data_IF_121856223688
#
_entry.id   IF_121856223688
#
_cell.length_a   1.000
_cell.length_b   1.000
_cell.length_c   1.000
_cell.angle_alpha   90.00
_cell.angle_beta   90.00
_cell.angle_gamma   90.00
#
_symmetry.space_group_name_H-M   'P 1'
#
loop_
_entity.id
_entity.type
_entity.pdbx_description
1 polymer ?
#
# COMPACT_ATOMS: atom_id res chain seq x y z
N UNK A 1 6.53 45.41 -68.36
CA UNK A 1 7.02 46.30 -67.10
C UNK A 1 5.76 45.65 -66.01
N UNK A 2 5.68 45.12 -64.49
CA UNK A 2 7.22 45.03 -64.00
C UNK A 2 6.42 43.96 -62.62
N UNK A 3 7.14 43.23 -62.30
CA UNK A 3 6.36 41.58 -61.89
C UNK A 3 5.84 41.16 -60.48
N UNK A 4 6.00 40.26 -60.33
CA UNK A 4 4.54 39.34 -59.76
C UNK A 4 4.84 39.25 -58.05
N UNK A 5 3.83 38.88 -57.32
CA UNK A 5 3.54 38.14 -56.13
C UNK A 5 3.03 36.95 -55.91
N UNK A 6 4.49 35.95 -55.62
CA UNK A 6 4.02 34.56 -54.73
C UNK A 6 3.57 34.65 -53.65
N UNK A 7 2.56 33.57 -53.13
CA UNK A 7 1.71 33.88 -51.83
C UNK A 7 1.88 32.22 -51.34
N UNK A 8 2.84 32.20 -50.44
CA UNK A 8 3.46 30.75 -49.86
C UNK A 8 2.22 30.94 -49.08
N UNK A 9 1.83 30.07 -49.65
CA UNK A 9 0.32 29.66 -48.27
C UNK A 9 0.95 28.68 -47.32
N UNK A 10 1.70 28.93 -46.51
CA UNK A 10 2.30 28.44 -45.00
C UNK A 10 1.03 27.07 -44.72
N UNK A 11 2.01 26.02 -45.21
CA UNK A 11 1.69 25.08 -44.55
C UNK A 11 1.26 25.35 -42.15
N UNK A 12 0.01 24.93 -42.02
CA UNK A 12 -0.49 25.45 -41.40
C UNK A 12 -0.59 24.16 -40.31
N UNK A 13 0.62 23.43 -39.73
CA UNK A 13 0.78 22.91 -38.69
C UNK A 13 -0.26 22.70 -37.38
N UNK A 14 -0.83 21.25 -37.37
CA UNK A 14 -1.38 20.96 -36.52
C UNK A 14 -0.58 20.39 -35.16
N UNK A 15 -0.71 21.18 -34.44
CA UNK A 15 -0.05 21.00 -33.25
C UNK A 15 -1.09 20.04 -32.26
N UNK A 16 -0.50 18.68 -32.49
CA UNK A 16 -1.30 17.55 -31.50
C UNK A 16 -0.74 17.57 -30.01
N UNK A 17 -0.95 18.00 -29.32
CA UNK A 17 -0.67 18.15 -28.00
C UNK A 17 -1.17 16.70 -27.61
N UNK A 18 0.18 15.88 -27.02
CA UNK A 18 0.16 14.46 -26.62
C UNK A 18 0.28 14.70 -25.18
N UNK A 19 -1.01 15.21 -24.46
CA UNK A 19 -0.62 14.98 -23.12
C UNK A 19 0.39 13.35 -22.69
N UNK A 20 1.20 13.87 -22.11
CA UNK A 20 2.09 12.52 -21.72
C UNK A 20 1.05 12.41 -20.15
N UNK A 21 0.40 11.73 -19.98
CA UNK A 21 -0.22 11.63 -18.50
C UNK A 21 1.06 10.70 -17.86
N UNK A 22 1.81 10.57 -16.99
CA UNK A 22 2.33 9.63 -16.34
C UNK A 22 1.77 9.09 -15.25
N UNK A 23 2.14 7.80 -14.95
CA UNK A 23 1.24 7.25 -13.73
C UNK A 23 1.13 7.60 -12.57
N UNK A 24 0.32 7.51 -11.87
CA UNK A 24 0.03 8.16 -10.27
C UNK A 24 0.32 7.03 -9.67
N UNK A 25 1.78 6.83 -9.28
CA UNK A 25 1.72 5.57 -7.99
C UNK A 25 0.67 6.32 -7.01
N UNK A 26 0.13 5.54 -6.34
CA UNK A 26 -0.81 5.42 -4.91
C UNK A 26 0.10 5.27 -4.14
N UNK A 27 -0.20 5.85 -2.93
CA UNK A 27 1.27 6.10 -2.15
C UNK A 27 0.76 4.41 -1.49
N UNK A 28 1.15 3.74 -0.96
CA UNK A 28 1.39 2.32 -0.33
C UNK A 28 0.50 2.37 1.17
N UNK A 29 0.31 1.43 1.31
CA UNK A 29 -0.47 1.08 3.02
C UNK A 29 0.90 1.22 3.55
N UNK A 30 1.38 1.76 4.81
CA UNK A 30 2.66 2.84 5.48
C UNK A 30 2.36 1.62 7.04
N UNK A 31 2.59 0.63 7.33
CA UNK A 31 3.36 0.55 8.70
C UNK A 31 3.95 0.99 9.61
N UNK A 32 2.92 2.04 10.72
CA UNK A 32 3.74 2.83 11.31
C UNK A 32 4.59 2.36 12.19
N UNK A 33 3.69 2.00 13.02
CA UNK A 33 3.91 0.66 14.22
C UNK A 33 3.44 -0.69 14.09
N UNK A 34 4.27 -1.60 15.24
CA UNK A 34 3.68 -2.98 15.31
C UNK A 34 4.28 -2.83 17.31
N UNK A 35 3.16 -3.09 17.60
CA UNK A 35 3.76 -4.13 19.01
C UNK A 35 2.99 -5.62 19.15
N UNK A 36 4.30 -6.09 19.72
CA UNK A 36 3.91 -7.47 19.22
C UNK A 36 4.07 -8.55 21.07
N UNK A 37 3.09 -9.27 21.70
CA UNK A 37 3.11 -9.61 23.03
C UNK A 37 2.60 -11.02 22.91
N UNK A 38 3.83 -11.75 23.45
CA UNK A 38 3.41 -13.43 23.90
C UNK A 38 1.88 -13.14 24.76
N UNK A 39 0.64 -14.23 24.83
CA UNK A 39 -0.26 -14.51 25.20
C UNK A 39 -0.32 -16.18 25.36
N UNK A 40 -0.06 -16.27 26.63
CA UNK A 40 0.64 -18.14 26.80
C UNK A 40 0.71 -18.52 25.58
N UNK A 41 0.53 -19.60 24.76
CA UNK A 41 1.65 -19.55 23.98
C UNK A 41 0.92 -19.63 22.62
N UNK A 42 0.59 -18.13 22.51
CA UNK A 42 -0.12 -17.63 21.30
C UNK A 42 0.94 -15.71 21.12
N UNK A 43 0.55 -15.36 20.05
CA UNK A 43 1.05 -13.99 20.04
C UNK A 43 -0.39 -12.83 19.69
N UNK A 44 -0.37 -11.87 20.17
CA UNK A 44 -0.67 -10.63 19.69
C UNK A 44 0.26 -9.74 19.15
N UNK A 45 -0.56 -8.96 17.66
CA UNK A 45 0.12 -8.51 17.43
C UNK A 45 -0.64 -7.35 17.25
N UNK A 46 -0.85 -5.79 17.28
CA UNK A 46 -1.08 -4.46 17.55
C UNK A 46 -0.40 -3.85 16.42
N UNK A 47 -1.21 -3.69 15.32
CA UNK A 47 -0.62 -3.24 14.07
C UNK A 47 -1.05 -1.76 14.01
N UNK A 48 -0.50 -0.58 13.68
CA UNK A 48 -0.75 1.22 13.20
C UNK A 48 -0.55 1.25 12.13
N UNK A 49 -1.69 1.22 11.06
CA UNK A 49 -1.20 1.44 9.58
C UNK A 49 -1.82 3.07 9.54
N UNK A 50 -0.96 3.48 8.50
CA UNK A 50 -1.52 4.97 7.83
C UNK A 50 -1.72 4.35 6.17
N UNK A 51 -2.91 5.32 5.29
CA UNK A 51 -3.09 4.47 4.31
C UNK A 51 -4.19 6.03 3.37
N UNK A 52 -4.03 6.19 2.52
CA UNK A 52 -4.29 7.53 1.67
C UNK A 52 -5.81 6.94 1.53
N UNK A 53 -6.86 6.64 2.69
CA UNK A 53 -8.25 5.59 1.85
C UNK A 53 -9.19 7.14 1.01
N UNK A 54 -10.06 6.79 0.51
CA UNK A 54 -10.68 8.00 -0.91
C UNK A 54 -12.47 6.43 -0.94
N UNK A 55 -12.53 6.25 0.58
CA UNK A 55 -13.56 5.08 0.67
C UNK A 55 -13.51 3.67 0.22
N UNK A 56 -14.64 3.44 0.05
CA UNK A 56 -15.13 1.35 -0.15
C UNK A 56 -14.13 1.22 -1.40
N UNK A 57 -13.74 2.02 -2.51
CA UNK A 57 -12.97 2.19 -3.60
C UNK A 57 -11.82 2.18 -3.51
N UNK A 58 -11.08 2.41 -2.25
CA UNK A 58 -9.38 2.57 -1.97
C UNK A 58 -8.85 2.77 -0.46
N UNK A 59 -8.91 1.75 0.07
CA UNK A 59 -8.84 1.54 1.12
C UNK A 59 -8.12 0.36 1.55
N UNK A 60 -6.78 0.23 2.78
CA UNK A 60 -6.26 -0.66 3.62
C UNK A 60 -7.15 -1.34 3.94
N UNK A 61 -6.98 -2.88 3.69
CA UNK A 61 -8.37 -4.39 3.53
C UNK A 61 -7.59 -5.39 4.25
N UNK A 62 -6.53 -5.07 4.92
CA UNK A 62 -5.76 -5.83 5.73
C UNK A 62 -4.59 -5.97 6.04
N UNK A 63 -3.82 -6.79 6.81
CA UNK A 63 -2.42 -7.18 6.87
C UNK A 63 -2.26 -8.64 7.86
N UNK A 64 -0.98 -9.32 7.26
CA UNK A 64 -1.17 -10.43 7.86
C UNK A 64 0.57 -10.13 8.61
N UNK A 65 0.43 -11.50 9.35
CA UNK A 65 1.91 -11.87 10.09
C UNK A 65 2.17 -12.83 9.21
N UNK A 66 3.70 -12.77 8.92
CA UNK A 66 4.78 -13.94 8.10
C UNK A 66 5.56 -14.68 8.96
N UNK A 67 6.19 -15.23 8.27
CA UNK A 67 7.39 -16.10 8.81
C UNK A 67 8.39 -15.26 7.97
N UNK A 68 9.94 -15.56 8.41
CA UNK A 68 10.99 -15.04 7.62
C UNK A 68 11.29 -15.61 6.02
N UNK A 69 10.64 -16.74 5.79
CA UNK A 69 10.37 -17.19 4.47
C UNK A 69 8.82 -16.92 3.80
N UNK A 70 8.46 -15.93 4.06
CA UNK A 70 6.93 -15.36 3.71
C UNK A 70 6.03 -16.58 3.80
N UNK A 71 6.03 -17.52 4.64
CA UNK A 71 4.48 -18.12 5.08
C UNK A 71 3.46 -17.14 5.72
N UNK A 72 2.28 -17.25 5.64
CA UNK A 72 1.48 -16.73 6.60
C UNK A 72 1.10 -17.33 7.59
N UNK A 73 1.27 -17.20 8.93
CA UNK A 73 0.85 -17.18 10.06
C UNK A 73 -0.17 -16.54 10.81
N UNK A 74 -1.06 -15.65 10.29
CA UNK A 74 -2.18 -15.14 10.62
C UNK A 74 -2.20 -14.19 9.20
N UNK A 75 -3.94 -13.32 9.34
CA UNK A 75 -4.19 -12.49 8.58
C UNK A 75 -5.64 -11.68 9.38
N UNK A 76 -5.41 -10.16 9.63
CA UNK A 76 -6.26 -9.76 10.09
C UNK A 76 -6.81 -8.42 9.10
N UNK A 77 -8.02 -8.94 8.45
CA UNK A 77 -9.01 -8.06 7.44
C UNK A 77 -9.65 -7.18 8.15
N UNK A 78 -9.94 -6.05 7.23
CA UNK A 78 -10.31 -4.83 7.56
C UNK A 78 -11.75 -4.30 6.65
N UNK A 79 -12.32 -4.43 7.15
CA UNK A 79 -14.00 -4.88 6.33
C UNK A 79 -14.51 -2.96 6.28
N UNK A 80 -13.94 -2.22 6.60
CA UNK A 80 -14.19 -0.93 6.31
C UNK A 80 -13.13 0.41 6.07
N UNK A 81 -13.30 1.23 4.99
CA UNK A 81 -12.45 2.57 5.37
C UNK A 81 -11.98 3.41 6.45
N UNK A 82 -11.25 3.66 6.54
CA UNK A 82 -10.71 4.75 8.13
C UNK A 82 -10.37 5.74 7.53
N UNK A 83 -11.18 6.74 6.60
CA UNK A 83 -10.33 7.84 6.06
C UNK A 83 -10.16 9.28 7.23
N UNK A 84 -11.10 9.06 8.16
CA UNK A 84 -10.98 10.22 8.99
C UNK A 84 -10.51 9.44 10.55
N UNK A 85 -9.91 8.23 10.51
CA UNK A 85 -9.25 7.53 11.74
C UNK A 85 -7.48 7.18 11.62
N UNK A 86 -7.23 8.33 10.50
CA UNK A 86 -5.68 7.30 10.15
C UNK A 86 -4.72 8.66 11.42
N UNK A 87 -3.57 7.99 11.46
CA UNK A 87 -3.60 6.20 11.55
C UNK A 87 -4.16 5.90 12.15
N UNK A 88 -4.77 4.13 11.96
CA UNK A 88 -5.66 3.58 12.96
C UNK A 88 -4.80 2.64 13.52
N UNK A 89 -5.31 1.86 14.44
CA UNK A 89 -4.44 0.59 14.74
C UNK A 89 -5.48 -0.22 14.82
N UNK A 90 -5.07 -1.87 14.72
CA UNK A 90 -6.04 -3.21 14.67
C UNK A 90 -5.06 -4.20 15.28
N UNK A 91 -5.51 -5.06 15.90
CA UNK A 91 -5.28 -6.30 16.62
C UNK A 91 -5.27 -7.61 16.15
N UNK A 92 -4.92 -8.36 15.93
CA UNK A 92 -4.73 -9.90 15.69
C UNK A 92 -4.27 -10.70 16.89
N UNK A 93 -4.55 -11.28 17.47
CA UNK A 93 -4.87 -12.43 18.55
C UNK A 93 -4.55 -13.62 17.96
N UNK A 94 -4.01 -14.64 18.78
CA UNK A 94 -4.00 -16.12 18.85
C UNK A 94 -3.55 -16.47 17.62
N UNK A 95 -1.79 -15.81 17.62
CA UNK A 95 -1.16 -16.06 15.92
C UNK A 95 -0.06 -17.54 17.02
N UNK A 96 -0.01 -18.28 15.94
CA UNK A 96 0.58 -19.21 16.89
C UNK A 96 2.28 -19.11 16.39
N UNK A 97 3.34 -19.04 16.64
CA UNK A 97 4.54 -18.96 16.34
C UNK A 97 5.25 -20.18 16.67
N UNK A 98 6.07 -21.01 15.91
CA UNK A 98 7.21 -21.60 16.09
C UNK A 98 7.99 -21.09 17.14
N UNK A 99 8.18 -22.25 18.24
CA UNK A 99 9.03 -22.03 19.28
C UNK A 99 10.72 -21.65 18.50
N UNK A 100 11.92 -21.32 19.05
CA UNK A 100 13.02 -20.81 18.50
C UNK A 100 12.43 -19.50 17.18
N UNK A 101 11.35 -19.05 16.74
CA UNK A 101 11.53 -17.98 15.77
C UNK A 101 11.69 -16.96 16.49
N UNK A 102 12.30 -16.03 16.00
CA UNK A 102 12.77 -14.07 17.10
C UNK A 102 12.41 -13.17 16.41
N UNK A 103 11.94 -13.56 15.34
CA UNK A 103 11.12 -12.36 14.36
C UNK A 103 10.25 -12.93 12.97
N UNK A 104 9.01 -12.13 12.96
CA UNK A 104 8.27 -11.72 11.73
C UNK A 104 8.16 -11.36 10.68
N UNK A 105 7.98 -10.58 9.81
CA UNK A 105 7.35 -9.79 9.12
C UNK A 105 5.80 -9.58 8.78
N UNK A 106 5.27 -8.14 9.10
CA UNK A 106 4.46 -7.57 9.22
C UNK A 106 3.68 -7.11 7.56
N UNK A 107 3.26 -7.40 6.70
CA UNK A 107 2.39 -7.06 5.23
C UNK A 107 1.42 -6.63 5.28
N UNK A 108 0.99 -4.69 4.66
CA UNK A 108 -0.29 -4.55 4.40
C UNK A 108 -0.63 -4.67 3.32
N UNK A 109 -2.07 -4.55 2.99
CA UNK A 109 -2.64 -4.64 2.08
C UNK A 109 -3.86 -3.46 1.63
N UNK A 110 -3.82 -3.17 0.24
CA UNK A 110 -4.98 -2.23 0.04
C UNK A 110 -5.63 -3.13 -0.86
N UNK A 111 -7.20 -2.68 -1.44
CA UNK A 111 -8.10 -3.20 -1.95
C UNK A 111 -7.65 -3.23 -3.40
N UNK A 112 -6.89 -1.90 -3.65
CA UNK A 112 -7.08 -2.35 -5.26
C UNK A 112 -5.44 -2.21 -5.46
N UNK A 113 -4.85 -2.24 -4.79
CA UNK A 113 -3.00 -1.99 -5.03
C UNK A 113 -2.66 -3.75 -4.44
N UNK A 114 -3.33 -4.50 -4.09
CA UNK A 114 -3.12 -5.75 -3.55
C UNK A 114 -1.74 -5.61 -1.98
N UNK A 115 -0.74 -6.35 -1.75
CA UNK A 115 0.04 -7.04 -1.19
C UNK A 115 1.11 -5.36 -1.53
N UNK A 116 1.62 -4.79 -0.37
CA UNK A 116 2.70 -4.19 -0.35
C UNK A 116 3.88 -4.65 -0.75
N UNK A 117 4.95 -4.16 -1.88
CA UNK A 117 6.09 -4.95 -1.78
C UNK A 117 7.20 -5.44 -0.93
N UNK A 118 6.81 -4.35 -0.01
CA UNK A 118 7.61 -4.69 1.68
C UNK A 118 7.19 -4.84 2.80
N UNK A 119 7.80 -5.37 4.06
CA UNK A 119 7.10 -6.21 4.83
C UNK A 119 8.21 -5.33 6.43
N UNK A 120 7.79 -4.67 6.93
CA UNK A 120 8.28 -4.55 8.52
C UNK A 120 8.61 -5.85 9.34
N UNK A 121 9.60 -5.93 9.54
CA UNK A 121 10.19 -6.81 10.59
C UNK A 121 10.16 -6.53 11.85
N UNK A 122 9.79 -7.46 12.33
CA UNK A 122 9.58 -7.01 13.89
C UNK A 122 10.23 -8.39 15.04
N UNK A 123 10.97 -8.20 15.59
CA UNK A 123 11.52 -8.76 16.38
C UNK A 123 10.26 -9.10 18.17
N UNK A 124 10.65 -10.49 17.95
CA UNK A 124 9.63 -10.81 18.99
C UNK A 124 10.29 -10.85 20.24
N UNK A 125 10.21 -10.61 21.47
CA UNK A 125 10.16 -10.82 22.56
C UNK A 125 10.35 -11.45 24.07
#
# INVERSE_FOLDING_TARGET
MHPPRFYIRAMRYLILSALLATPAFADPSVIENVSARQTGETWRFDVTIRHPDTGWDHYADGWRVLDMNGQELGMRVLHHPHETEQPFTRSLSGVVIPEGVGQVQIQARCNVDGWNSDATVVTLE
#
